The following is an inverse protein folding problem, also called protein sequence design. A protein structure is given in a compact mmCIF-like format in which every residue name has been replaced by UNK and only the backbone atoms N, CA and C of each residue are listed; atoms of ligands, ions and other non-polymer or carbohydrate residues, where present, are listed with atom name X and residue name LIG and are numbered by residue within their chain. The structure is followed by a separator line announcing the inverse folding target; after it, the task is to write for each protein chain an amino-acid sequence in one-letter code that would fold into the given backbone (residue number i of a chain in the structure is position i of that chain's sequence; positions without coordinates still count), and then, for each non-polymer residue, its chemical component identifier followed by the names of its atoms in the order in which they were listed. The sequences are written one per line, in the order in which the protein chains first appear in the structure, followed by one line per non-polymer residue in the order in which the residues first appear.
data_IF_232575341782
#
_entry.id   IF_232575341782
#
_cell.length_a   1.000
_cell.length_b   1.000
_cell.length_c   1.000
_cell.angle_alpha   90.00
_cell.angle_beta   90.00
_cell.angle_gamma   90.00
#
_symmetry.space_group_name_H-M   'P 1'
#
loop_
_entity.id
_entity.type
_entity.pdbx_description
1 polymer ?
#
# COMPACT_ATOMS: atom_id res chain seq x y z
N UNK A 1 23.98 66.47 2.39
CA UNK A 1 23.19 65.09 1.84
C UNK A 1 23.49 64.04 1.21
N UNK A 2 23.65 63.44 2.44
CA UNK A 2 23.69 61.67 2.30
C UNK A 2 22.41 60.76 2.48
N UNK A 3 22.42 60.53 1.05
CA UNK A 3 20.94 59.79 0.95
C UNK A 3 21.36 58.00 1.21
N UNK A 4 20.69 57.60 2.19
CA UNK A 4 20.61 56.22 2.35
C UNK A 4 19.75 55.73 1.37
N UNK A 5 20.50 54.55 1.17
CA UNK A 5 19.77 53.73 -0.06
C UNK A 5 19.29 52.64 1.14
N UNK A 6 17.87 52.44 1.53
CA UNK A 6 17.43 51.18 1.65
C UNK A 6 17.45 49.90 1.10
N UNK A 7 18.21 49.00 1.46
CA UNK A 7 18.67 47.81 0.47
C UNK A 7 17.24 46.78 0.80
N UNK A 8 15.93 46.48 0.12
CA UNK A 8 15.12 45.76 1.02
C UNK A 8 15.52 43.88 0.16
N UNK A 9 16.04 43.82 1.61
CA UNK A 9 16.30 41.93 0.99
C UNK A 9 14.71 41.13 0.56
N UNK A 10 14.68 40.85 -0.16
CA UNK A 10 13.52 40.59 -1.07
C UNK A 10 14.04 38.43 -0.39
N UNK A 11 13.54 37.84 0.73
CA UNK A 11 13.71 36.62 1.12
C UNK A 11 12.85 35.99 0.11
N UNK A 12 13.31 35.62 -1.16
CA UNK A 12 12.40 34.52 -2.21
C UNK A 12 12.57 33.11 -1.15
N UNK A 13 11.76 33.02 -0.56
CA UNK A 13 11.00 31.19 -0.42
C UNK A 13 11.54 30.78 -1.02
N UNK A 14 12.32 29.91 -1.34
CA UNK A 14 12.45 28.53 -2.52
C UNK A 14 11.42 27.54 -1.78
N UNK A 15 10.20 27.83 -2.24
CA UNK A 15 8.98 26.62 -2.63
C UNK A 15 9.39 25.71 -3.27
N UNK A 16 10.13 24.45 -3.10
CA UNK A 16 10.11 23.44 -3.80
C UNK A 16 8.81 23.03 -3.87
N UNK A 17 8.12 23.20 -5.14
CA UNK A 17 6.64 22.55 -5.85
C UNK A 17 7.29 21.50 -5.87
N UNK A 18 7.44 20.15 -4.80
CA UNK A 18 7.31 18.54 -5.32
C UNK A 18 5.56 18.57 -5.21
N UNK A 19 5.60 18.39 -6.10
CA UNK A 19 3.73 18.09 -6.19
C UNK A 19 3.86 16.15 -6.51
N UNK A 20 3.55 15.65 -5.60
CA UNK A 20 3.32 14.27 -5.32
C UNK A 20 2.01 13.81 -6.06
N UNK A 21 2.11 13.68 -7.57
CA UNK A 21 0.70 13.36 -8.09
C UNK A 21 0.71 11.45 -7.85
N UNK A 22 -0.58 11.08 -7.12
CA UNK A 22 -1.56 9.84 -7.65
C UNK A 22 -2.60 10.42 -8.22
N UNK A 23 -3.42 10.02 -8.63
CA UNK A 23 -4.48 10.16 -10.43
C UNK A 23 -5.30 11.55 -9.73
N UNK A 24 -5.31 11.43 -8.40
CA UNK A 24 -6.86 12.39 -8.12
C UNK A 24 -6.54 13.03 -6.80
N UNK A 25 -4.84 12.65 -6.09
CA UNK A 25 -4.31 13.29 -4.97
C UNK A 25 -3.21 13.93 -5.17
N UNK A 26 -3.27 15.48 -4.87
CA UNK A 26 -2.20 16.44 -4.87
C UNK A 26 -2.26 16.83 -3.40
N UNK A 27 -0.96 16.83 -2.96
CA UNK A 27 -0.60 17.59 -1.54
C UNK A 27 0.60 18.57 -2.10
N UNK A 28 -0.02 19.81 -1.15
CA UNK A 28 0.59 21.42 -1.59
C UNK A 28 1.07 22.12 -0.13
N UNK A 29 1.45 22.80 -0.50
CA UNK A 29 1.59 24.16 0.93
C UNK A 29 2.01 23.09 2.11
N UNK A 30 2.96 22.16 2.42
CA UNK A 30 3.40 21.56 3.19
C UNK A 30 4.44 22.74 3.90
N UNK A 31 4.38 22.25 5.39
CA UNK A 31 4.76 23.67 5.94
C UNK A 31 4.97 23.22 7.54
N UNK A 32 6.15 23.60 8.10
CA UNK A 32 6.57 23.14 9.60
C UNK A 32 6.65 24.46 10.11
N UNK A 33 5.98 24.81 11.10
CA UNK A 33 5.55 25.77 12.32
C UNK A 33 6.60 26.21 13.38
N UNK A 34 8.11 26.31 12.64
CA UNK A 34 8.90 26.12 13.83
C UNK A 34 8.88 27.48 14.71
N UNK A 35 8.10 28.52 14.66
CA UNK A 35 7.91 29.38 15.38
C UNK A 35 6.79 28.94 16.78
N UNK A 36 6.38 28.03 16.45
CA UNK A 36 5.61 27.66 17.43
C UNK A 36 6.03 26.36 17.79
N UNK A 37 7.65 25.38 17.55
CA UNK A 37 7.68 24.36 17.91
C UNK A 37 8.35 24.43 19.44
N UNK A 38 7.69 23.20 20.61
CA UNK A 38 7.56 23.23 21.93
C UNK A 38 8.97 22.40 21.95
N UNK A 39 10.52 23.18 22.40
CA UNK A 39 11.73 22.56 22.38
C UNK A 39 11.46 21.37 23.66
N UNK A 40 10.55 21.16 24.64
CA UNK A 40 10.46 20.16 26.10
C UNK A 40 10.12 19.14 25.65
N UNK A 41 9.08 19.29 24.73
CA UNK A 41 7.62 17.99 24.11
C UNK A 41 8.98 17.43 23.03
N UNK A 42 9.75 18.49 22.57
CA UNK A 42 10.75 18.19 20.93
C UNK A 42 9.27 17.89 20.28
N UNK A 43 8.68 18.76 20.48
CA UNK A 43 7.69 18.41 18.88
C UNK A 43 7.39 20.03 18.17
N UNK A 44 7.06 20.00 16.85
CA UNK A 44 6.83 21.09 15.86
C UNK A 44 5.44 20.54 14.99
N UNK A 45 4.63 21.76 15.14
CA UNK A 45 3.20 21.47 14.23
C UNK A 45 3.66 21.56 12.72
N UNK A 46 2.78 20.60 11.97
CA UNK A 46 3.03 20.59 10.61
C UNK A 46 1.92 20.84 9.88
N UNK A 47 1.80 21.30 8.54
CA UNK A 47 0.50 21.73 8.16
C UNK A 47 0.76 21.79 6.20
N UNK A 48 -0.78 21.23 5.89
CA UNK A 48 -0.38 21.06 4.81
C UNK A 48 -1.65 20.85 3.71
N UNK A 49 -1.67 21.28 2.72
CA UNK A 49 -3.41 21.41 2.11
C UNK A 49 -3.54 19.75 0.92
N UNK A 50 -4.49 19.12 0.83
CA UNK A 50 -4.78 18.22 0.08
C UNK A 50 -5.88 18.32 -0.79
N UNK A 51 -5.44 18.38 -2.25
CA UNK A 51 -6.72 18.63 -3.36
C UNK A 51 -7.18 17.08 -3.57
N UNK A 52 -7.89 16.15 -3.56
CA UNK A 52 -9.05 15.28 -4.03
C UNK A 52 -10.02 15.17 -5.06
N UNK A 53 -9.70 14.75 -6.22
CA UNK A 53 -10.68 14.77 -7.51
C UNK A 53 -11.93 13.84 -7.11
N UNK A 54 -11.44 12.63 -7.01
CA UNK A 54 -12.02 11.25 -7.06
C UNK A 54 -12.94 10.55 -5.47
N UNK A 55 -12.61 11.92 -4.35
CA UNK A 55 -13.26 11.06 -3.16
C UNK A 55 -14.86 10.70 -2.99
N UNK A 56 -14.76 10.06 -2.28
CA UNK A 56 -16.24 9.47 -2.50
C UNK A 56 -16.74 8.40 -0.95
N UNK A 57 -17.57 8.67 -0.37
CA UNK A 57 -18.55 7.92 0.58
C UNK A 57 -19.62 7.55 0.52
N UNK A 58 -20.04 6.52 0.58
CA UNK A 58 -21.38 5.94 0.65
C UNK A 58 -22.16 4.58 1.73
N UNK A 59 -22.35 4.65 2.32
CA UNK A 59 -22.52 3.77 3.74
C UNK A 59 -21.55 3.82 4.69
N UNK A 60 -21.29 2.21 4.54
CA UNK A 60 -19.93 1.84 5.17
C UNK A 60 -18.79 1.95 3.99
N UNK A 61 -18.85 2.26 3.11
CA UNK A 61 -18.12 2.08 1.79
C UNK A 61 -17.41 3.36 1.58
N UNK A 62 -16.26 3.34 1.51
CA UNK A 62 -15.68 4.63 1.28
C UNK A 62 -14.30 4.79 0.92
N UNK A 63 -13.56 5.40 0.15
CA UNK A 63 -12.26 5.77 -0.10
C UNK A 63 -11.61 6.68 0.89
N UNK A 64 -9.97 6.57 1.15
CA UNK A 64 -9.17 7.88 2.20
C UNK A 64 -8.11 7.99 1.21
N UNK A 65 -7.41 8.96 1.84
CA UNK A 65 -6.06 9.31 1.83
C UNK A 65 -5.36 8.62 2.81
N UNK A 66 -4.12 7.85 2.93
CA UNK A 66 -3.40 7.25 3.32
C UNK A 66 -2.03 8.44 3.09
N UNK A 67 -1.79 9.45 4.34
CA UNK A 67 -0.59 10.55 4.43
C UNK A 67 0.27 10.18 4.91
N UNK A 68 1.68 10.08 4.73
CA UNK A 68 3.31 10.09 5.21
C UNK A 68 3.87 10.42 5.09
N UNK A 69 4.98 11.12 6.28
CA UNK A 69 5.65 11.93 5.91
C UNK A 69 6.99 11.94 5.73
N UNK A 70 8.11 12.30 5.52
CA UNK A 70 9.33 12.21 5.48
C UNK A 70 10.77 13.36 5.17
N UNK A 71 11.22 13.67 5.92
CA UNK A 71 12.36 14.76 6.68
C UNK A 71 13.18 14.56 5.64
N UNK A 72 14.23 15.46 5.50
CA UNK A 72 15.82 15.25 5.39
C UNK A 72 16.71 15.69 6.24
N UNK A 73 17.29 14.42 6.73
CA UNK A 73 17.87 14.70 7.94
C UNK A 73 19.38 14.55 7.82
N UNK A 74 19.80 14.39 6.67
CA UNK A 74 20.94 15.36 6.30
C UNK A 74 20.67 15.25 4.65
N UNK A 75 21.63 16.11 4.15
CA UNK A 75 21.79 16.38 2.45
C UNK A 75 21.40 15.30 1.87
N UNK A 76 20.38 14.28 1.41
CA UNK A 76 19.61 13.48 0.40
C UNK A 76 19.46 12.45 1.20
N UNK A 77 19.69 12.59 3.01
CA UNK A 77 19.34 11.55 3.77
C UNK A 77 18.13 11.53 4.15
N UNK A 78 16.79 11.25 3.85
CA UNK A 78 15.26 11.01 4.67
C UNK A 78 15.52 10.00 5.20
N UNK A 79 14.30 10.28 6.20
CA UNK A 79 14.21 9.53 7.32
C UNK A 79 12.71 9.72 7.56
N UNK A 80 12.12 8.57 8.34
CA UNK A 80 10.92 8.98 8.67
C UNK A 80 10.38 10.09 9.68
N UNK A 81 8.96 10.56 8.91
CA UNK A 81 8.51 11.39 9.98
C UNK A 81 7.53 10.63 11.23
N UNK A 82 7.65 10.89 12.60
CA UNK A 82 6.99 10.26 13.25
C UNK A 82 5.81 11.70 13.96
N UNK A 83 4.27 11.12 14.12
CA UNK A 83 3.77 12.15 14.80
C UNK A 83 3.10 11.74 15.63
N UNK A 84 2.77 12.98 16.81
CA UNK A 84 2.39 12.84 18.32
C UNK A 84 0.66 12.34 18.07
N UNK A 85 0.23 10.74 18.19
CA UNK A 85 -0.61 10.45 18.14
C UNK A 85 -1.92 10.84 18.26
N UNK A 86 -1.86 11.86 18.80
CA UNK A 86 -3.39 12.66 19.63
C UNK A 86 -3.52 14.44 18.76
N UNK A 87 -2.39 14.80 17.83
CA UNK A 87 -2.31 15.93 17.39
C UNK A 87 -3.17 16.37 16.32
N UNK A 88 -3.83 15.65 15.22
CA UNK A 88 -4.38 15.70 14.15
C UNK A 88 -5.27 16.30 14.15
N UNK A 89 -5.64 17.53 13.49
CA UNK A 89 -6.79 17.79 13.02
C UNK A 89 -7.36 18.89 11.48
N UNK A 90 -8.55 18.31 10.72
CA UNK A 90 -8.63 18.90 9.63
C UNK A 90 -9.86 20.02 9.35
N UNK A 91 -9.64 20.50 8.65
CA UNK A 91 -10.55 21.63 7.57
C UNK A 91 -11.04 21.52 6.87
N UNK A 92 -11.58 21.76 5.96
CA UNK A 92 -11.48 21.50 4.53
C UNK A 92 -12.99 22.36 3.75
N UNK A 93 -13.55 22.15 2.07
CA UNK A 93 -14.36 22.36 1.67
C UNK A 93 -15.99 21.16 1.70
N UNK A 94 -15.74 20.26 3.00
CA UNK A 94 -16.73 19.10 3.44
C UNK A 94 -16.25 18.66 4.69
N UNK A 95 -16.98 18.26 5.27
CA UNK A 95 -16.80 17.77 6.77
C UNK A 95 -16.08 16.51 6.51
N UNK A 96 -14.30 16.45 7.08
CA UNK A 96 -13.67 15.37 6.61
C UNK A 96 -13.15 14.77 8.52
N UNK A 97 -12.89 13.15 8.50
CA UNK A 97 -12.59 12.55 9.65
C UNK A 97 -10.87 12.49 9.23
N UNK A 98 -9.95 12.76 10.53
CA UNK A 98 -8.34 12.51 10.17
C UNK A 98 -8.14 11.74 11.77
N UNK A 99 -7.79 10.74 11.27
CA UNK A 99 -7.35 9.30 12.20
C UNK A 99 -5.92 9.25 11.68
N UNK A 100 -5.04 8.94 13.36
CA UNK A 100 -3.76 8.64 12.95
C UNK A 100 -3.15 7.13 13.36
N UNK A 101 -2.45 6.86 12.16
CA UNK A 101 -2.44 5.49 12.43
C UNK A 101 -1.22 4.91 13.76
N UNK A 102 -1.52 4.43 14.59
CA UNK A 102 -0.56 4.73 15.60
C UNK A 102 0.02 3.55 16.03
N UNK A 103 1.56 3.42 16.04
CA UNK A 103 2.28 1.83 15.93
C UNK A 103 2.55 1.56 17.48
N UNK A 104 2.63 0.48 17.92
CA UNK A 104 2.98 0.57 19.36
C UNK A 104 4.20 0.93 20.23
N UNK A 105 4.85 1.20 19.32
CA UNK A 105 5.99 2.36 19.90
C UNK A 105 5.36 3.86 20.43
N UNK A 106 4.01 4.10 20.19
CA UNK A 106 3.32 5.08 20.93
C UNK A 106 3.28 6.36 19.90
N UNK A 107 3.87 5.85 18.66
CA UNK A 107 4.16 7.14 17.63
C UNK A 107 3.18 7.05 16.66
N UNK A 108 2.70 7.92 15.83
CA UNK A 108 2.00 7.75 14.68
C UNK A 108 2.88 7.67 12.96
N UNK A 109 2.54 7.12 12.40
CA UNK A 109 3.66 6.73 11.02
C UNK A 109 2.66 7.43 9.81
N UNK A 110 1.59 7.58 9.82
CA UNK A 110 0.78 8.33 8.72
C UNK A 110 -0.34 8.85 9.51
N UNK A 111 -1.44 8.23 8.19
CA UNK A 111 -2.64 9.45 8.54
C UNK A 111 -3.81 9.29 7.38
N UNK A 112 -4.58 8.72 8.23
CA UNK A 112 -5.74 8.30 7.29
C UNK A 112 -7.14 9.85 7.32
N UNK A 113 -7.21 9.98 6.14
CA UNK A 113 -7.59 11.38 6.04
C UNK A 113 -8.95 10.83 4.74
N UNK A 114 -10.17 11.19 5.07
CA UNK A 114 -11.62 10.84 4.30
C UNK A 114 -12.78 12.11 4.66
N UNK A 115 -13.69 11.86 3.77
CA UNK A 115 -14.82 12.51 4.10
C UNK A 115 -15.08 11.95 5.34
N UNK A 116 -16.10 12.81 6.55
CA UNK A 116 -17.25 12.92 7.29
C UNK A 116 -17.99 12.19 6.62
N UNK A 117 -19.17 12.58 5.84
CA UNK A 117 -20.07 12.76 5.19
C UNK A 117 -20.54 12.16 3.96
N UNK A 118 -21.60 11.50 3.56
CA UNK A 118 -21.87 10.60 2.32
C UNK A 118 -21.78 11.79 1.09
N UNK A 119 -20.97 11.06 -0.26
CA UNK A 119 -21.10 12.46 -1.42
C UNK A 119 -19.79 11.68 -2.03
N UNK A 120 -19.59 12.47 -3.09
CA UNK A 120 -18.44 12.17 -4.53
C UNK A 120 -18.34 13.89 -5.20
N UNK A 121 -17.18 13.85 -5.49
CA UNK A 121 -16.65 14.88 -6.04
C UNK A 121 -15.34 15.34 -5.67
N UNK A 122 -15.29 16.41 -6.22
CA UNK A 122 -13.44 17.15 -5.47
C UNK A 122 -13.28 17.66 -4.44
N UNK A 123 -13.05 17.54 -3.23
CA UNK A 123 -12.84 17.68 -1.94
C UNK A 123 -11.46 18.71 -1.38
N UNK A 124 -11.35 19.92 -0.87
CA UNK A 124 -10.23 20.23 -0.86
C UNK A 124 -10.00 20.15 0.65
N UNK A 125 -8.70 19.82 1.50
CA UNK A 125 -8.66 20.34 2.99
C UNK A 125 -6.88 20.68 3.12
N UNK A 126 -7.36 21.20 4.77
CA UNK A 126 -6.09 21.32 5.25
C UNK A 126 -5.76 20.96 6.54
N UNK A 127 -4.70 20.38 6.33
CA UNK A 127 -4.45 18.76 7.34
C UNK A 127 -3.59 19.41 8.10
N UNK A 128 -3.55 19.42 9.58
CA UNK A 128 -2.55 19.76 10.67
C UNK A 128 -2.34 18.33 11.67
N UNK A 129 -0.77 18.14 11.98
CA UNK A 129 -0.22 17.16 12.90
C UNK A 129 0.52 17.71 13.58
N UNK A 130 1.28 17.13 14.37
CA UNK A 130 2.56 17.56 14.96
C UNK A 130 3.34 16.66 14.96
N UNK A 131 4.60 17.11 14.33
CA UNK A 131 5.72 16.08 14.16
C UNK A 131 6.01 15.82 15.72
N UNK A 132 6.65 14.60 15.62
CA UNK A 132 7.82 14.71 17.08
C UNK A 132 9.00 14.10 17.04
N UNK A 133 9.59 15.31 16.56
CA UNK A 133 11.35 14.97 16.46
C UNK A 133 12.40 14.46 17.38
N UNK A 134 12.03 14.19 18.51
CA UNK A 134 12.50 13.89 19.92
C UNK A 134 12.42 12.17 19.99
N UNK A 135 11.24 11.62 19.05
CA UNK A 135 11.02 10.12 19.15
C UNK A 135 11.89 9.73 17.84
N UNK A 136 12.35 10.61 16.86
CA UNK A 136 13.11 10.08 15.66
C UNK A 136 14.70 10.59 16.30
N UNK A 137 15.02 10.89 17.46
CA UNK A 137 16.43 10.82 17.55
C UNK A 137 16.99 11.84 16.90
N UNK A 138 16.59 12.85 16.47
CA UNK A 138 16.78 14.17 16.26
C UNK A 138 16.33 15.47 16.56
N UNK A 139 17.95 16.46 16.22
CA UNK A 139 17.81 17.81 16.85
C UNK A 139 17.66 18.77 15.62
N UNK A 140 16.35 18.99 15.83
CA UNK A 140 15.75 19.82 14.93
C UNK A 140 16.15 21.11 14.36
N UNK A 141 17.00 21.78 13.42
CA UNK A 141 17.38 23.14 13.80
C UNK A 141 16.31 24.12 13.44
N UNK A 142 17.01 25.27 13.45
CA UNK A 142 16.64 27.00 14.08
C UNK A 142 15.47 27.26 12.71
N UNK A 143 15.75 26.96 11.69
CA UNK A 143 15.64 27.02 9.87
C UNK A 143 14.80 25.90 9.66
N UNK A 144 14.40 24.90 10.52
CA UNK A 144 13.72 23.75 9.63
C UNK A 144 14.72 22.88 9.34
N UNK A 145 13.79 22.24 8.32
CA UNK A 145 14.76 20.96 7.75
C UNK A 145 13.34 20.62 6.41
N UNK A 146 13.61 20.37 5.12
CA UNK A 146 13.06 20.05 4.24
C UNK A 146 11.98 18.94 4.36
N UNK A 147 10.52 18.73 4.32
CA UNK A 147 9.97 17.84 4.63
C UNK A 147 9.14 17.53 3.05
N UNK A 148 8.89 16.04 2.69
CA UNK A 148 7.80 15.62 1.97
C UNK A 148 6.49 14.77 2.81
N UNK A 149 5.45 15.23 1.88
CA UNK A 149 4.27 14.44 2.48
C UNK A 149 3.84 14.30 1.05
N UNK A 150 3.56 12.66 1.42
CA UNK A 150 3.29 11.79 0.76
C UNK A 150 2.19 11.10 1.15
N UNK A 151 1.19 10.83 -0.54
CA UNK A 151 -0.34 10.48 -0.25
C UNK A 151 -0.51 8.95 -1.63
N UNK A 152 -1.14 8.15 -0.98
CA UNK A 152 -2.01 7.46 -1.42
C UNK A 152 -3.55 7.04 -1.37
N UNK A 153 -4.29 6.74 -2.53
CA UNK A 153 -5.67 6.23 -2.43
C UNK A 153 -5.67 5.05 -1.88
N UNK A 154 -6.58 4.52 -0.65
CA UNK A 154 -6.69 3.53 -0.32
C UNK A 154 -8.86 3.40 -0.18
N UNK A 155 -8.82 2.36 -0.14
CA UNK A 155 -10.69 2.07 -0.27
C UNK A 155 -10.18 1.35 1.28
N UNK A 156 -11.72 1.22 1.71
CA UNK A 156 -11.98 1.21 2.81
C UNK A 156 -12.92 -0.18 3.18
N UNK A 157 -12.34 -1.52 3.18
CA UNK A 157 -13.22 -2.57 3.44
C UNK A 157 -13.65 -2.90 4.85
N UNK A 158 -14.95 -2.99 4.42
CA UNK A 158 -15.73 -3.18 6.17
C UNK A 158 -15.68 -5.02 6.84
N UNK A 159 -15.60 -4.74 8.30
CA UNK A 159 -15.90 -5.58 8.71
C UNK A 159 -16.67 -6.98 8.53
N UNK A 160 -16.46 -8.03 9.05
CA UNK A 160 -17.63 -9.28 9.43
C UNK A 160 -17.13 -10.09 8.46
N UNK A 161 -18.39 -11.24 8.10
CA UNK A 161 -17.74 -12.83 7.20
C UNK A 161 -18.06 -12.58 5.96
N UNK A 162 -17.51 -13.08 5.37
CA UNK A 162 -17.39 -13.40 3.91
C UNK A 162 -16.88 -14.92 3.34
N UNK A 163 -16.84 -14.67 2.15
CA UNK A 163 -16.95 -16.31 1.79
C UNK A 163 -15.96 -16.12 0.82
N UNK A 164 -15.16 -17.12 0.59
CA UNK A 164 -13.80 -17.17 -0.37
C UNK A 164 -14.30 -18.44 -0.94
N UNK A 165 -13.42 -18.64 -2.57
CA UNK A 165 -13.96 -19.41 -3.44
C UNK A 165 -15.10 -19.07 -4.12
N UNK A 166 -15.71 -20.17 -4.73
CA UNK A 166 -17.05 -19.29 -5.57
C UNK A 166 -17.74 -20.78 -5.35
N UNK A 167 -19.35 -20.49 -5.58
CA UNK A 167 -20.24 -21.87 -4.70
C UNK A 167 -20.50 -22.93 -5.81
N UNK A 168 -20.52 -22.92 -7.18
CA UNK A 168 -19.43 -23.60 -8.39
C UNK A 168 -18.39 -23.97 -8.61
N UNK A 169 -17.59 -24.76 -8.03
CA UNK A 169 -16.07 -24.88 -8.23
C UNK A 169 -16.18 -25.61 -9.52
N UNK A 170 -15.98 -24.98 -10.54
CA UNK A 170 -15.33 -25.16 -11.72
C UNK A 170 -14.03 -25.87 -11.96
N UNK A 171 -13.95 -27.18 -11.39
CA UNK A 171 -12.68 -28.06 -10.92
C UNK A 171 -11.48 -27.91 -12.32
N UNK A 172 -12.29 -28.23 -13.52
CA UNK A 172 -11.41 -27.80 -14.40
C UNK A 172 -10.37 -26.45 -14.63
N UNK A 173 -11.26 -25.33 -14.41
CA UNK A 173 -10.39 -23.97 -14.70
C UNK A 173 -9.65 -23.58 -13.47
N UNK A 174 -9.91 -23.88 -11.96
CA UNK A 174 -9.63 -23.32 -10.48
C UNK A 174 -9.61 -24.50 -9.93
N UNK A 175 -8.71 -25.36 -10.04
CA UNK A 175 -8.20 -26.34 -9.20
C UNK A 175 -8.13 -25.57 -7.73
N UNK A 176 -7.21 -25.15 -7.85
CA UNK A 176 -6.56 -24.41 -6.47
C UNK A 176 -7.61 -23.59 -5.96
N UNK A 177 -8.55 -23.48 -6.19
CA UNK A 177 -9.42 -22.16 -5.19
C UNK A 177 -10.00 -22.57 -3.84
N UNK A 178 -10.11 -21.48 -2.95
CA UNK A 178 -10.69 -21.98 -1.61
C UNK A 178 -12.37 -22.60 -2.10
N UNK A 179 -12.10 -23.27 -1.29
CA UNK A 179 -13.91 -24.08 -0.76
C UNK A 179 -13.73 -24.53 0.57
N UNK A 180 -15.47 -24.44 1.00
CA UNK A 180 -15.67 -25.84 1.89
C UNK A 180 -15.68 -27.00 1.23
N UNK A 181 -14.74 -28.12 2.57
CA UNK A 181 -14.36 -29.71 2.30
C UNK A 181 -15.29 -30.40 1.49
N UNK A 182 -16.97 -30.15 1.94
CA UNK A 182 -18.38 -30.40 1.82
C UNK A 182 -18.87 -29.57 0.05
N UNK A 183 -18.00 -28.90 -0.63
CA UNK A 183 -18.03 -28.16 -1.87
C UNK A 183 -18.69 -26.62 -1.66
N UNK A 184 -18.58 -25.68 -2.14
CA UNK A 184 -18.91 -25.11 -2.82
C UNK A 184 -18.04 -23.48 -1.45
N UNK A 185 -18.52 -22.55 -1.59
CA UNK A 185 -17.14 -21.35 -0.79
C UNK A 185 -17.35 -21.48 0.11
N UNK A 186 -16.24 -20.90 1.17
CA UNK A 186 -16.04 -21.30 2.43
C UNK A 186 -15.97 -19.88 3.04
N UNK A 187 -17.03 -20.01 4.24
CA UNK A 187 -17.51 -18.62 4.96
C UNK A 187 -16.43 -18.89 5.84
N UNK A 188 -15.27 -17.27 5.48
CA UNK A 188 -14.34 -16.67 6.80
C UNK A 188 -15.09 -16.06 7.77
N UNK A 189 -15.72 -16.67 9.05
CA UNK A 189 -16.73 -15.76 9.96
C UNK A 189 -15.58 -15.48 10.83
N UNK A 190 -14.41 -15.21 11.23
CA UNK A 190 -13.93 -14.38 11.95
C UNK A 190 -12.50 -14.70 12.08
N UNK A 191 -11.83 -13.67 12.62
CA UNK A 191 -9.95 -13.97 12.73
C UNK A 191 -9.64 -15.39 13.54
N UNK A 192 -10.39 -16.16 14.12
CA UNK A 192 -10.07 -17.23 14.36
C UNK A 192 -9.54 -18.10 13.98
N UNK A 193 -8.91 -19.26 14.43
CA UNK A 193 -8.25 -20.31 13.84
C UNK A 193 -8.98 -20.87 12.69
N UNK A 194 -8.19 -21.07 11.59
CA UNK A 194 -9.23 -21.96 10.43
C UNK A 194 -8.51 -23.32 10.59
N UNK A 195 -9.35 -24.81 10.28
CA UNK A 195 -8.46 -25.25 9.88
C UNK A 195 -8.65 -25.54 8.72
N UNK A 196 -7.70 -26.15 8.00
CA UNK A 196 -7.49 -26.74 6.43
C UNK A 196 -7.62 -28.32 6.31
N UNK A 197 -8.63 -28.62 5.63
CA UNK A 197 -8.51 -30.02 5.66
C UNK A 197 -9.65 -30.91 4.49
N UNK A 198 -10.24 -32.14 4.68
CA UNK A 198 -10.81 -32.17 3.61
C UNK A 198 -11.99 -32.97 4.59
N UNK A 199 -11.86 -32.30 5.94
CA UNK A 199 -12.84 -32.81 6.80
C UNK A 199 -14.10 -31.62 6.97
N UNK A 200 -15.47 -32.24 7.27
CA UNK A 200 -16.45 -31.46 7.61
C UNK A 200 -16.46 -29.86 7.84
N UNK A 201 -17.00 -28.91 7.10
CA UNK A 201 -16.71 -27.27 7.89
C UNK A 201 -14.61 -26.87 7.78
N UNK A 202 -14.63 -27.27 7.22
CA UNK A 202 -12.78 -26.98 6.95
C UNK A 202 -13.01 -26.47 5.62
N UNK A 203 -11.82 -25.45 5.49
CA UNK A 203 -11.33 -24.58 4.50
C UNK A 203 -10.41 -26.04 3.91
N UNK A 204 -10.70 -26.10 2.53
CA UNK A 204 -10.21 -27.15 1.33
C UNK A 204 -9.46 -26.30 0.51
N UNK A 205 -8.55 -26.58 -0.35
CA UNK A 205 -7.78 -26.14 -1.65
C UNK A 205 -7.35 -27.45 -2.10
N UNK A 206 -7.20 -27.74 -3.72
CA UNK A 206 -6.53 -28.73 -4.13
C UNK A 206 -5.05 -28.10 -4.40
N UNK A 207 -4.21 -29.06 -4.11
CA UNK A 207 -2.77 -29.03 -5.08
C UNK A 207 -2.92 -29.75 -6.43
N UNK A 208 -2.72 -29.41 -7.08
CA UNK A 208 -2.36 -30.17 -8.49
C UNK A 208 -1.04 -30.97 -8.48
N UNK A 209 -1.46 -32.44 -8.45
CA UNK A 209 0.04 -33.12 -8.64
C UNK A 209 0.95 -32.52 -10.43
N UNK A 210 2.03 -32.46 -9.92
CA UNK A 210 3.02 -31.49 -10.74
C UNK A 210 3.22 -29.99 -11.36
N UNK A 211 2.12 -29.68 -10.27
CA UNK A 211 2.35 -27.81 -10.97
C UNK A 211 3.34 -27.67 -10.27
N UNK A 212 4.32 -27.10 -11.49
CA UNK A 212 5.52 -26.25 -10.74
C UNK A 212 5.75 -25.09 -9.85
N UNK A 213 4.38 -24.55 -9.67
CA UNK A 213 4.33 -23.44 -9.11
C UNK A 213 3.31 -23.05 -7.62
N UNK A 214 3.29 -24.60 -7.49
CA UNK A 214 2.39 -24.54 -6.24
C UNK A 214 3.72 -24.75 -4.71
N UNK A 215 4.14 -23.48 -4.45
CA UNK A 215 4.58 -23.49 -3.62
C UNK A 215 4.03 -24.21 -1.74
N UNK A 216 4.97 -23.89 -0.96
CA UNK A 216 4.21 -24.46 0.41
C UNK A 216 4.00 -25.87 0.95
N UNK A 217 3.79 -25.76 1.68
CA UNK A 217 2.83 -27.49 2.26
C UNK A 217 1.27 -27.56 1.93
N UNK A 218 0.50 -26.68 1.56
CA UNK A 218 -0.38 -26.50 1.08
C UNK A 218 -1.51 -27.30 2.53
N UNK A 219 -0.74 -27.24 3.57
CA UNK A 219 -1.66 -27.56 4.39
C UNK A 219 -1.82 -26.31 5.93
N UNK A 220 -2.20 -26.15 6.71
CA UNK A 220 -2.94 -25.94 8.00
C UNK A 220 -2.18 -26.11 9.44
N UNK A 221 -2.95 -25.64 10.59
CA UNK A 221 -4.04 -24.46 10.29
C UNK A 221 -3.23 -22.98 9.44
N UNK A 222 -4.58 -22.23 9.55
CA UNK A 222 -4.26 -20.64 9.32
C UNK A 222 -4.63 -20.26 10.84
N UNK A 223 -3.42 -19.54 11.59
CA UNK A 223 -3.99 -19.06 13.12
C UNK A 223 -4.68 -18.15 12.97
N UNK A 224 -4.92 -17.86 14.32
CA UNK A 224 -5.91 -16.82 14.55
C UNK A 224 -5.12 -15.45 14.33
N UNK A 225 -3.76 -15.26 14.67
CA UNK A 225 -2.95 -14.45 14.68
C UNK A 225 -2.93 -13.80 12.78
N UNK A 226 -3.12 -14.54 11.89
CA UNK A 226 -3.14 -14.08 10.25
C UNK A 226 -4.17 -13.81 10.11
N UNK A 227 -4.11 -12.34 9.81
CA UNK A 227 -5.15 -11.33 9.61
C UNK A 227 -5.97 -12.25 8.15
N UNK A 228 -6.86 -12.24 8.33
CA UNK A 228 -8.17 -13.09 7.31
C UNK A 228 -9.04 -11.94 6.59
N UNK A 229 -9.28 -10.89 7.20
CA UNK A 229 -10.02 -9.51 7.09
C UNK A 229 -11.48 -9.84 7.45
N UNK A 230 -11.54 -10.28 8.56
CA UNK A 230 -12.95 -10.13 9.18
C UNK A 230 -13.28 -8.79 9.98
N UNK A 231 -11.74 -8.47 10.35
CA UNK A 231 -11.74 -6.93 10.99
C UNK A 231 -11.65 -5.89 9.56
N UNK A 232 -12.23 -4.92 9.69
CA UNK A 232 -12.17 -3.38 8.71
C UNK A 232 -10.64 -3.00 8.46
N UNK A 233 -10.29 -3.05 7.19
CA UNK A 233 -8.66 -2.75 7.08
C UNK A 233 -8.66 -1.64 5.96
N UNK A 234 -8.24 -1.09 5.32
CA UNK A 234 -7.89 -0.35 4.45
C UNK A 234 -7.03 -1.19 3.40
N UNK A 235 -7.26 -1.07 1.94
CA UNK A 235 -5.68 -1.69 1.16
C UNK A 235 -6.01 -0.27 -0.28
N UNK A 236 -4.93 -0.57 -0.81
CA UNK A 236 -4.94 0.56 -1.87
C UNK A 236 -5.67 0.56 -3.02
N UNK A 237 -6.48 1.67 -3.43
CA UNK A 237 -7.09 1.64 -4.29
C UNK A 237 -6.56 1.47 -5.44
N UNK A 238 -5.42 1.47 -5.71
CA UNK A 238 -4.65 1.32 -7.49
C UNK A 238 -3.45 0.31 -7.00
N UNK A 239 -2.77 -0.82 -8.01
CA UNK A 239 -1.55 -0.93 -7.23
C UNK A 239 -0.60 0.23 -7.47
N UNK A 240 0.21 0.22 -6.62
CA UNK A 240 1.81 0.73 -6.86
C UNK A 240 2.13 1.80 -8.02
N UNK A 241 2.16 2.70 -8.32
CA UNK A 241 2.09 3.52 -9.36
C UNK A 241 4.11 4.06 -9.89
N UNK A 242 4.12 4.06 -11.45
CA UNK A 242 5.32 4.24 -10.86
C UNK A 242 6.11 6.11 -10.71
N UNK A 243 4.78 6.84 -10.21
CA UNK A 243 5.39 7.91 -9.44
C UNK A 243 5.36 7.57 -7.85
N UNK A 244 4.60 6.71 -7.41
CA UNK A 244 4.99 6.23 -5.99
C UNK A 244 6.39 5.21 -5.96
N UNK A 245 6.39 4.77 -7.04
CA UNK A 245 7.84 4.16 -7.12
C UNK A 245 9.22 4.94 -7.52
N UNK A 246 9.08 5.81 -8.01
CA UNK A 246 9.69 6.51 -8.25
C UNK A 246 10.27 7.71 -7.14
N UNK A 247 9.52 8.13 -6.48
CA UNK A 247 9.77 8.84 -5.04
C UNK A 247 9.76 8.23 -4.01
N UNK A 248 9.81 6.81 -3.93
CA UNK A 248 10.19 5.69 -3.55
C UNK A 248 11.69 5.35 -3.30
N UNK A 249 12.34 5.35 -4.31
CA UNK A 249 13.84 5.61 -5.49
C UNK A 249 14.06 6.69 -4.74
N UNK A 250 14.01 8.07 -5.27
CA UNK A 250 14.42 9.45 -4.59
C UNK A 250 14.16 9.50 -3.52
N UNK A 251 14.00 8.71 -2.29
CA UNK A 251 13.82 9.10 -1.22
C UNK A 251 14.77 7.99 -0.58
N UNK A 252 15.59 6.84 -1.19
CA UNK A 252 15.96 5.89 -0.45
C UNK A 252 17.84 6.38 -0.51
N UNK A 253 18.82 5.93 0.25
CA UNK A 253 20.13 6.02 -0.06
C UNK A 253 20.38 5.12 -1.03
N UNK A 254 21.67 5.83 -1.57
CA UNK A 254 22.35 5.64 -2.91
C UNK A 254 22.22 3.88 -3.48
N UNK A 255 22.45 3.29 -1.23
CA UNK A 255 22.82 1.56 -1.92
C UNK A 255 21.56 0.85 -2.14
N UNK A 256 20.59 1.27 -1.04
CA UNK A 256 18.81 0.62 -1.19
C UNK A 256 18.90 1.43 -2.22
N UNK A 257 18.51 2.06 -3.38
CA UNK A 257 17.86 2.75 -4.18
C UNK A 257 18.74 1.46 -5.65
N UNK A 258 20.12 1.65 -5.51
CA UNK A 258 20.47 0.49 -6.42
C UNK A 258 19.74 -0.90 -6.27
N UNK A 259 19.58 -1.32 -4.74
CA UNK A 259 19.30 -2.42 -4.66
C UNK A 259 17.65 -2.66 -5.50
N UNK A 260 16.90 -1.88 -5.20
CA UNK A 260 15.47 -1.44 -5.59
C UNK A 260 15.08 -1.10 -7.34
N UNK A 261 16.19 -0.87 -7.41
CA UNK A 261 16.21 0.00 -8.92
C UNK A 261 15.75 -0.88 -10.35
N UNK A 262 14.61 -1.09 -10.41
CA UNK A 262 13.65 -1.48 -11.31
C UNK A 262 14.14 -1.30 -12.64
N UNK A 263 14.61 -0.26 -12.90
CA UNK A 263 14.95 0.57 -14.07
C UNK A 263 15.89 -0.59 -14.92
N UNK A 264 16.89 -1.52 -14.22
CA UNK A 264 17.96 -2.02 -14.36
C UNK A 264 17.74 -3.12 -15.12
N UNK A 265 16.52 -3.68 -15.17
CA UNK A 265 15.64 -4.94 -16.63
C UNK A 265 15.89 -4.52 -17.42
N UNK A 266 16.50 -5.66 -18.43
CA UNK A 266 16.90 -5.45 -19.55
C UNK A 266 15.67 -4.97 -20.67
N UNK A 267 14.30 -5.17 -20.38
CA UNK A 267 13.26 -5.26 -21.24
C UNK A 267 12.17 -4.26 -20.38
N UNK A 268 12.67 -3.41 -19.57
CA UNK A 268 11.50 -2.57 -18.71
C UNK A 268 11.04 -1.34 -19.34
N UNK A 269 12.03 -0.76 -20.29
CA UNK A 269 11.62 0.79 -20.96
C UNK A 269 10.55 0.02 -22.50
N UNK A 270 10.97 -1.32 -22.87
CA UNK A 270 10.20 -2.11 -23.84
C UNK A 270 8.43 -2.03 -23.08
N UNK A 271 8.38 -2.76 -22.56
CA UNK A 271 7.78 -3.17 -21.25
C UNK A 271 6.39 -1.90 -20.98
N UNK A 272 7.07 -0.95 -21.27
CA UNK A 272 6.28 0.37 -21.02
C UNK A 272 6.82 1.25 -19.20
N UNK A 273 7.80 0.67 -18.82
CA UNK A 273 8.79 1.68 -17.79
C UNK A 273 8.49 3.20 -18.13
N UNK A 274 8.52 3.73 -17.06
CA UNK A 274 8.81 5.02 -17.23
C UNK A 274 9.34 6.26 -16.66
N UNK A 275 10.08 5.30 -15.47
CA UNK A 275 10.96 5.49 -14.57
C UNK A 275 12.70 6.02 -15.05
N UNK A 276 12.42 6.85 -14.95
CA UNK A 276 14.43 7.48 -15.13
C UNK A 276 15.06 7.59 -13.91
N UNK A 277 16.08 7.27 -13.29
CA UNK A 277 16.92 7.73 -12.54
C UNK A 277 18.21 8.69 -12.50
N UNK A 278 18.60 9.59 -11.69
CA UNK A 278 19.95 10.49 -12.03
C UNK A 278 20.62 10.79 -10.69
N UNK A 279 21.03 11.41 -10.81
CA UNK A 279 22.30 11.50 -9.27
C UNK A 279 21.61 12.55 -8.65
N UNK A 280 20.42 13.29 -8.88
CA UNK A 280 19.35 14.02 -8.12
C UNK A 280 17.95 13.52 -7.57
N UNK A 281 17.38 11.83 -8.25
CA UNK A 281 17.13 10.99 -7.86
C UNK A 281 15.65 10.26 -9.22
N UNK A 282 14.98 9.33 -8.69
CA UNK A 282 14.04 9.15 -9.75
C UNK A 282 12.35 10.23 -10.28
N UNK A 283 12.48 9.83 -11.71
CA UNK A 283 11.13 10.66 -11.95
C UNK A 283 10.78 9.67 -12.46
N UNK A 284 8.89 9.60 -12.88
CA UNK A 284 8.59 8.96 -14.35
C UNK A 284 7.73 9.54 -15.13
N UNK A 285 8.04 9.43 -16.26
CA UNK A 285 7.46 10.00 -17.47
C UNK A 285 6.03 10.18 -17.69
N UNK A 286 5.20 8.45 -17.17
CA UNK A 286 3.82 7.90 -16.90
C UNK A 286 3.41 7.42 -15.67
N UNK A 287 3.68 9.01 -14.18
CA UNK A 287 3.51 8.74 -13.32
C UNK A 287 2.14 8.04 -12.36
N UNK A 288 0.92 7.91 -13.26
CA UNK A 288 -0.16 7.15 -13.13
C UNK A 288 -0.23 5.71 -13.58
N UNK A 289 0.74 5.47 -14.67
CA UNK A 289 0.71 4.17 -14.77
C UNK A 289 1.60 3.01 -13.55
N UNK A 290 0.93 1.81 -13.54
CA UNK A 290 1.11 0.58 -12.38
C UNK A 290 2.57 0.33 -12.63
N UNK A 291 2.81 0.16 -11.36
CA UNK A 291 4.66 0.31 -11.61
C UNK A 291 4.45 -1.62 -11.53
N UNK A 292 5.42 -1.81 -12.30
CA UNK A 292 5.88 -3.22 -12.72
C UNK A 292 7.05 -3.22 -12.78
N UNK A 293 7.75 -5.02 -12.93
CA UNK A 293 8.88 -5.70 -12.62
C UNK A 293 9.01 -5.64 -10.86
N UNK A 294 7.93 -5.40 -10.05
CA UNK A 294 8.02 -5.82 -9.13
C UNK A 294 8.57 -7.14 -8.20
N UNK A 295 9.87 -7.50 -7.54
CA UNK A 295 9.78 -8.46 -6.67
C UNK A 295 9.20 -8.18 -5.97
N UNK A 296 8.76 -9.38 -4.75
CA UNK A 296 8.52 -9.39 -3.40
C UNK A 296 9.51 -8.50 -2.89
N UNK A 297 10.72 -8.52 -2.71
CA UNK A 297 11.69 -7.52 -1.69
C UNK A 297 11.28 -6.17 -2.18
N UNK A 298 10.78 -5.75 -3.29
CA UNK A 298 11.01 -4.66 -4.25
C UNK A 298 9.14 -3.61 -3.25
N UNK A 299 8.24 -4.96 -3.29
CA UNK A 299 6.61 -4.26 -2.87
C UNK A 299 6.93 -4.54 -1.32
N UNK A 300 7.65 -5.36 -0.36
CA UNK A 300 7.60 -5.15 1.30
C UNK A 300 8.34 -4.19 1.15
N UNK A 301 9.12 -4.18 0.49
CA UNK A 301 10.25 -2.58 0.74
C UNK A 301 9.77 -1.36 0.58
N UNK A 302 8.97 -0.88 -0.10
CA UNK A 302 7.95 0.18 -0.94
C UNK A 302 7.11 0.04 0.24
N UNK A 303 5.65 -1.02 0.71
CA UNK A 303 5.42 -0.97 1.87
C UNK A 303 5.65 -0.62 3.28
N UNK A 304 6.91 -0.88 3.78
CA UNK A 304 7.38 -0.86 4.77
C UNK A 304 7.97 0.91 5.18
N UNK A 305 8.43 0.93 3.45
CA UNK A 305 8.78 2.82 3.64
C UNK A 305 7.58 3.70 4.06
N UNK A 306 6.70 3.08 2.95
CA UNK A 306 4.85 3.88 3.43
C UNK A 306 4.33 4.38 4.55
N UNK A 307 4.99 2.89 5.37
CA UNK A 307 4.27 3.07 6.83
C UNK A 307 2.65 1.81 6.33
N UNK A 308 2.97 1.39 4.89
CA UNK A 308 1.51 0.02 5.11
C UNK A 308 2.27 -1.29 5.49
N UNK A 309 1.99 -2.45 5.20
CA UNK A 309 1.77 -3.78 4.99
C UNK A 309 1.49 -4.65 4.09
N UNK A 310 2.33 -5.61 3.54
CA UNK A 310 1.72 -6.43 2.35
C UNK A 310 0.09 -7.21 3.33
N UNK A 311 -0.59 -7.08 1.68
CA UNK A 311 -2.18 -8.41 2.35
C UNK A 311 -1.86 -9.68 2.43
N UNK A 312 -2.29 -9.75 2.83
CA UNK A 312 -3.00 -11.44 3.22
C UNK A 312 -3.56 -12.32 1.66
N UNK A 313 -3.46 -12.92 1.55
CA UNK A 313 -4.12 -13.93 0.40
C UNK A 313 -5.89 -13.70 0.56
N UNK A 314 -6.41 -14.25 1.70
CA UNK A 314 -7.99 -13.56 2.17
C UNK A 314 -8.33 -12.26 2.12
N UNK A 315 -7.06 -11.71 2.61
CA UNK A 315 -8.09 -10.18 2.66
C UNK A 315 -7.71 -9.85 0.82
N UNK A 316 -6.70 -10.23 0.17
CA UNK A 316 -6.73 -10.11 -1.28
C UNK A 316 -8.49 -10.56 -1.75
N UNK A 317 -8.57 -11.71 -1.18
CA UNK A 317 -9.86 -12.53 -2.10
C UNK A 317 -11.08 -11.47 -1.75
N UNK A 318 -11.45 -11.03 -0.14
CA UNK A 318 -12.57 -10.39 0.07
C UNK A 318 -12.47 -9.09 -0.32
N UNK A 319 -11.74 -8.53 -0.35
CA UNK A 319 -11.14 -6.99 -1.28
C UNK A 319 -11.90 -6.96 -3.12
N UNK A 320 -11.39 -8.21 -3.34
CA UNK A 320 -11.37 -8.11 -4.91
C UNK A 320 -13.05 -9.03 -5.45
N UNK A 321 -13.46 -9.79 -4.22
CA UNK A 321 -14.64 -10.11 -4.57
C UNK A 321 -16.37 -9.42 -3.85
N UNK A 322 -16.91 -8.81 -3.86
CA UNK A 322 -18.21 -8.74 -3.34
C UNK A 322 -19.22 -9.75 -2.89
N UNK A 323 -20.31 -9.50 -2.87
CA UNK A 323 -21.18 -11.08 -2.92
C UNK A 323 -20.81 -11.53 -4.21
N UNK A 324 -20.78 -13.13 -3.80
CA UNK A 324 -20.72 -14.07 -4.86
C UNK A 324 -21.51 -13.55 -6.42
N UNK A 325 -22.52 -12.90 -6.30
CA UNK A 325 -23.10 -12.44 -7.41
C UNK A 325 -22.87 -11.44 -8.13
N UNK A 326 -21.51 -10.46 -7.28
CA UNK A 326 -21.12 -9.84 -8.01
C UNK A 326 -19.55 -9.96 -8.82
N UNK A 327 -19.01 -10.83 -8.32
CA UNK A 327 -17.29 -11.67 -8.66
C UNK A 327 -17.79 -11.74 -10.32
N UNK A 328 -18.76 -12.01 -10.64
CA UNK A 328 -19.01 -12.25 -12.35
C UNK A 328 -18.63 -10.79 -13.13
N UNK A 329 -18.89 -9.64 -12.40
CA UNK A 329 -18.98 -8.15 -12.97
C UNK A 329 -17.65 -7.95 -13.70
N UNK A 330 -16.56 -8.76 -13.13
CA UNK A 330 -15.34 -7.65 -14.12
C UNK A 330 -14.84 -8.71 -15.02
N UNK A 331 -14.78 -7.52 -16.38
CA UNK A 331 -14.36 -8.33 -17.54
C UNK A 331 -12.75 -8.28 -17.39
N UNK A 332 -12.19 -8.84 -17.89
CA UNK A 332 -10.83 -9.13 -18.43
C UNK A 332 -10.09 -8.10 -19.56
N UNK A 333 -9.51 -7.70 -19.50
CA UNK A 333 -8.59 -6.74 -20.05
C UNK A 333 -7.23 -6.30 -19.74
N UNK A 334 -6.14 -5.08 -20.48
CA UNK A 334 -5.40 -4.74 -20.60
C UNK A 334 -4.98 -3.97 -19.26
N UNK A 335 -3.07 -3.62 -18.86
CA UNK A 335 -3.08 -2.99 -18.40
C UNK A 335 -3.24 -1.30 -18.64
N UNK A 336 -3.99 -0.57 -18.15
CA UNK A 336 -4.38 0.69 -18.54
C UNK A 336 -3.23 1.72 -18.35
N UNK A 337 -3.05 2.69 -19.53
CA UNK A 337 -1.65 3.83 -19.87
C UNK A 337 -1.82 4.66 -18.44
N UNK A 338 -3.01 4.34 -17.29
CA UNK A 338 -3.13 4.95 -16.48
C UNK A 338 -4.36 3.85 -15.79
N UNK A 339 -4.06 3.77 -13.94
CA UNK A 339 -4.52 2.83 -13.22
C UNK A 339 -5.75 3.64 -12.81
N UNK A 340 -6.79 3.17 -12.79
CA UNK A 340 -8.64 3.78 -12.00
C UNK A 340 -9.20 4.05 -13.71
N UNK A 341 -8.65 3.76 -14.86
CA UNK A 341 -9.39 4.39 -15.87
C UNK A 341 -10.05 2.97 -16.30
N UNK A 342 -9.70 1.81 -15.96
CA UNK A 342 -10.73 0.71 -15.70
C UNK A 342 -11.92 0.85 -15.19
N UNK A 343 -13.46 0.32 -15.77
CA UNK A 343 -14.48 -0.33 -15.04
C UNK A 343 -14.61 -0.66 -14.02
N UNK A 344 -13.40 -1.71 -13.82
CA UNK A 344 -13.12 -3.33 -12.95
C UNK A 344 -12.57 -2.75 -11.65
N UNK A 345 -14.20 -2.47 -10.96
CA UNK A 345 -14.01 -2.14 -9.34
C UNK A 345 -14.57 -2.90 -8.52
N UNK A 346 -14.19 -3.55 -7.56
CA UNK A 346 -14.93 -4.11 -6.42
C UNK A 346 -16.27 -3.68 -5.82
N UNK A 347 -16.95 -3.99 -5.14
CA UNK A 347 -18.17 -3.32 -4.34
C UNK A 347 -17.36 -2.33 -2.99
N UNK A 348 -15.94 -2.65 -3.05
CA UNK A 348 -15.36 -1.54 -2.15
C UNK A 348 -14.67 -0.64 -2.87
N UNK A 349 -14.92 -0.23 -4.01
CA UNK A 349 -13.81 0.82 -4.91
C UNK A 349 -12.57 0.56 -5.19
N UNK A 350 -12.26 -1.06 -4.97
CA UNK A 350 -10.25 -1.12 -5.17
C UNK A 350 -10.78 -1.46 -6.83
N UNK A 351 -9.76 -1.13 -7.30
CA UNK A 351 -9.96 -1.10 -9.07
C UNK A 351 -8.44 -2.02 -9.40
N UNK A 352 -8.57 -2.78 -10.79
CA UNK A 352 -7.54 -3.31 -11.14
C UNK A 352 -7.00 -4.54 -9.98
N UNK A 353 -7.89 -5.16 -9.19
CA UNK A 353 -7.30 -6.30 -9.01
C UNK A 353 -6.91 -7.14 -9.26
N UNK A 354 -8.37 -7.77 -10.20
CA UNK A 354 -8.28 -8.51 -12.14
C UNK A 354 -7.57 -8.36 -12.85
N UNK A 355 -7.06 -9.11 -13.27
CA UNK A 355 -6.29 -8.79 -14.72
C UNK A 355 -5.33 -7.51 -14.54
N UNK A 356 -4.25 -7.78 -15.56
CA UNK A 356 -3.53 -6.46 -15.65
C UNK A 356 -1.98 -6.70 -15.10
N UNK A 357 -2.34 -6.91 -13.32
CA UNK A 357 -0.95 -7.40 -12.90
C UNK A 357 -1.26 -8.63 -11.89
N UNK A 358 -0.49 -9.26 -11.52
CA UNK A 358 -0.17 -10.08 -10.76
C UNK A 358 0.13 -9.43 -9.70
N UNK A 359 -0.40 -9.77 -8.54
CA UNK A 359 -0.31 -8.86 -6.90
C UNK A 359 0.05 -9.67 -6.07
N UNK A 360 1.64 -9.23 -5.08
CA UNK A 360 2.08 -9.96 -4.39
C UNK A 360 1.12 -10.00 -3.12
N UNK A 361 0.66 -11.58 -2.55
CA UNK A 361 0.11 -11.35 -1.49
C UNK A 361 0.90 -12.54 -0.33
N UNK A 362 0.54 -12.70 1.23
CA UNK A 362 1.23 -13.60 1.75
C UNK A 362 0.49 -14.57 1.77
N UNK A 363 1.18 -15.70 1.48
CA UNK A 363 -0.14 -17.24 1.39
C UNK A 363 -0.41 -17.80 2.48
N UNK A 364 -1.57 -18.34 2.49
CA UNK A 364 -1.86 -19.21 3.80
C UNK A 364 -1.29 -20.83 3.32
N UNK A 365 -0.59 -20.76 2.22
CA UNK A 365 -0.23 -22.25 1.57
C UNK A 365 1.17 -22.54 2.13
N UNK A 366 2.05 -21.82 3.30
CA UNK A 366 2.89 -22.15 3.62
C UNK A 366 3.43 -22.12 4.82
N UNK A 367 3.95 -22.66 5.59
CA UNK A 367 4.09 -22.32 7.18
C UNK A 367 4.97 -20.42 7.49
N UNK A 368 5.55 -20.12 6.74
CA UNK A 368 6.38 -18.83 6.42
C UNK A 368 4.97 -18.05 6.29
N UNK A 369 4.45 -18.04 5.14
CA UNK A 369 2.84 -17.64 5.20
C UNK A 369 2.16 -16.95 6.30
N UNK A 370 2.13 -18.76 7.26
CA UNK A 370 1.08 -18.24 7.86
C UNK A 370 1.29 -17.96 9.23
N UNK A 371 2.52 -17.64 9.59
CA UNK A 371 3.71 -17.15 10.91
C UNK A 371 3.42 -16.09 10.87
N UNK A 372 2.46 -14.65 9.43
CA UNK A 372 2.43 -13.19 9.43
C UNK A 372 1.11 -13.04 10.18
N UNK A 373 1.14 -12.03 10.79
CA UNK A 373 0.26 -11.25 11.97
C UNK A 373 0.22 -9.81 11.52
N UNK A 374 0.37 -9.29 10.27
CA UNK A 374 -0.33 -7.89 10.06
C UNK A 374 0.34 -6.86 10.27
N UNK A 375 1.64 -7.06 11.01
CA UNK A 375 2.68 -5.98 11.56
C UNK A 375 2.73 -5.02 10.50
N UNK A 376 2.15 -3.63 11.11
CA UNK A 376 2.47 -2.22 10.12
C UNK A 376 3.65 -1.86 9.57
N UNK A 377 3.89 -1.59 8.56
CA UNK A 377 5.57 -0.55 8.26
C UNK A 377 5.98 0.14 9.25
N UNK A 378 6.94 0.41 9.28
CA UNK A 378 7.64 0.90 10.50
C UNK A 378 7.78 2.77 9.52
N UNK A 379 7.52 2.59 8.78
CA UNK A 379 7.99 4.07 7.60
C UNK A 379 10.07 3.74 6.82
N UNK A 380 10.50 3.19 7.58
CA UNK A 380 11.89 2.82 7.14
C UNK A 380 12.18 1.52 6.53
N UNK A 381 13.26 1.22 5.90
CA UNK A 381 13.64 0.29 5.46
C UNK A 381 15.12 0.11 5.51
N UNK A 382 16.10 -0.89 5.50
CA UNK A 382 17.61 -1.36 5.66
C UNK A 382 18.45 -0.34 4.53
N UNK A 383 19.52 -0.64 4.57
CA UNK A 383 20.30 -0.38 3.30
C UNK A 383 20.28 -1.11 2.14
N UNK A 384 19.39 -2.05 2.00
CA UNK A 384 18.61 -2.91 0.60
C UNK A 384 17.35 -2.67 0.43
N UNK A 385 17.06 -1.32 1.01
CA UNK A 385 15.83 -1.36 0.87
C UNK A 385 14.61 -2.29 1.22
N UNK A 386 15.02 -3.14 2.46
CA UNK A 386 14.16 -4.11 3.16
C UNK A 386 13.49 -3.87 4.22
N UNK A 387 12.12 -4.21 4.46
CA UNK A 387 11.99 -4.21 6.09
C UNK A 387 12.73 -3.79 6.75
N UNK A 388 13.17 -3.75 7.97
CA UNK A 388 14.29 -3.61 8.87
C UNK A 388 13.28 -4.76 9.96
N UNK A 389 14.40 -5.54 10.03
CA UNK A 389 14.89 -7.10 10.41
C UNK A 389 13.91 -7.23 12.02
N UNK A 390 14.19 -6.09 12.56
CA UNK A 390 13.56 -5.91 13.87
C UNK A 390 12.10 -5.28 14.41
N UNK A 391 11.45 -5.25 13.03
CA UNK A 391 10.08 -4.46 13.41
C UNK A 391 9.12 -5.01 12.61
N UNK A 392 9.76 -6.21 11.31
CA UNK A 392 8.68 -6.80 10.31
C UNK A 392 9.25 -8.22 10.28
N UNK A 393 9.20 -8.66 11.32
CA UNK A 393 9.96 -10.03 11.57
C UNK A 393 8.69 -10.96 11.19
N UNK A 394 7.46 -10.87 11.48
CA UNK A 394 6.22 -11.63 11.12
C UNK A 394 5.89 -11.63 9.41
N UNK A 395 6.96 -10.99 8.28
CA UNK A 395 6.36 -10.92 7.20
C UNK A 395 7.28 -11.69 6.76
N UNK A 396 7.25 -12.47 5.45
CA UNK A 396 7.63 -13.47 4.15
C UNK A 396 9.09 -12.48 4.07
N UNK A 397 10.46 -13.08 4.33
CA UNK A 397 11.57 -12.54 3.75
C UNK A 397 12.30 -11.96 3.12
N UNK A 398 13.16 -11.09 2.29
CA UNK A 398 13.33 -10.82 0.88
C UNK A 398 13.07 -12.00 -0.18
N UNK A 399 13.36 -13.11 0.14
CA UNK A 399 13.78 -14.05 -0.14
C UNK A 399 11.85 -15.01 -1.18
N UNK A 400 11.00 -14.42 -0.54
CA UNK A 400 9.90 -14.35 -1.11
C UNK A 400 9.44 -15.80 -0.68
N UNK A 401 9.73 -16.78 0.10
CA UNK A 401 9.21 -17.41 1.24
C UNK A 401 8.11 -17.46 2.08
N UNK A 402 6.94 -17.79 1.78
CA UNK A 402 5.55 -17.29 2.06
C UNK A 402 5.13 -16.59 1.52
N UNK A 403 5.50 -16.02 0.42
CA UNK A 403 4.48 -15.36 -0.64
C UNK A 403 3.82 -15.98 -1.45
N UNK A 404 2.80 -15.40 -2.19
CA UNK A 404 2.30 -15.86 -3.69
C UNK A 404 1.48 -14.53 -4.46
N UNK A 405 0.88 -14.77 -5.23
CA UNK A 405 0.29 -14.28 -6.52
C UNK A 405 -0.97 -13.95 -6.43
N UNK A 406 -1.86 -13.13 -6.59
CA UNK A 406 -3.13 -12.91 -6.75
C UNK A 406 -3.41 -12.03 -8.54
N UNK A 407 -4.65 -12.20 -8.67
CA UNK A 407 -5.15 -11.48 -9.46
C UNK A 407 -5.16 -11.72 -11.14
N UNK A 408 -3.90 -12.18 -11.47
CA UNK A 408 -3.42 -12.50 -12.50
C UNK A 408 -3.30 -11.75 -13.45
N UNK A 409 -2.32 -12.21 -14.92
CA UNK A 409 -2.29 -10.93 -16.19
C UNK A 409 -2.66 -11.39 -17.28
N UNK A 410 -3.39 -10.50 -18.22
CA UNK A 410 -3.65 -10.03 -19.59
C UNK A 410 -3.30 -11.87 -20.04
N UNK A 411 -4.11 -12.23 -20.94
CA UNK A 411 -3.89 -13.37 -21.93
C UNK A 411 -4.07 -14.61 -21.63
N UNK A 412 -3.72 -15.21 -19.63
CA UNK A 412 -3.70 -16.26 -19.79
C UNK A 412 -5.65 -16.44 -19.24
N UNK A 413 -5.95 -17.22 -19.93
CA UNK A 413 -7.20 -17.22 -20.10
C UNK A 413 -7.65 -18.33 -18.55
N UNK A 414 -8.16 -17.90 -17.78
CA UNK A 414 -8.60 -19.04 -16.41
C UNK A 414 -8.03 -17.91 -15.34
N UNK A 415 -6.68 -17.58 -15.29
CA UNK A 415 -6.01 -17.28 -14.16
C UNK A 415 -6.09 -16.44 -13.56
N UNK A 416 -6.65 -15.19 -14.51
CA UNK A 416 -7.08 -13.41 -13.92
C UNK A 416 -8.85 -13.61 -12.76
N UNK A 417 -9.16 -14.99 -12.64
CA UNK A 417 -10.37 -15.05 -11.48
C UNK A 417 -9.96 -14.71 -10.25
N UNK A 418 -10.49 -13.69 -9.66
CA UNK A 418 -10.63 -13.55 -8.06
C UNK A 418 -9.89 -14.74 -7.51
N UNK A 419 -10.52 -16.27 -7.58
CA UNK A 419 -10.89 -17.19 -6.66
C UNK A 419 -9.16 -17.89 -7.50
N UNK A 420 -8.80 -17.58 -8.15
CA UNK A 420 -7.45 -18.62 -9.03
C UNK A 420 -6.17 -18.65 -7.99
N UNK A 421 -5.59 -19.45 -7.18
CA UNK A 421 -4.98 -19.92 -7.03
C UNK A 421 -3.80 -20.34 -7.25
N UNK A 422 -3.47 -20.40 -8.64
CA UNK A 422 -2.60 -21.39 -9.20
C UNK A 422 -0.77 -20.48 -8.67
N UNK A 423 -0.91 -19.60 -8.78
CA UNK A 423 0.48 -18.93 -8.22
C UNK A 423 0.26 -18.68 -6.66
N UNK A 424 -0.86 -19.02 -6.40
CA UNK A 424 -1.20 -18.36 -4.87
C UNK A 424 0.36 -18.26 -3.48
N UNK A 425 0.99 -19.78 -3.88
CA UNK A 425 2.28 -20.04 -3.12
C UNK A 425 3.40 -20.23 -3.88
N UNK A 426 3.33 -19.23 -4.85
CA UNK A 426 4.54 -19.17 -5.83
C UNK A 426 5.79 -17.99 -5.30
N UNK A 427 6.75 -18.82 -4.83
CA UNK A 427 7.95 -17.93 -4.24
C UNK A 427 9.06 -17.28 -4.83
N UNK A 428 8.57 -16.51 -6.48
CA UNK A 428 9.72 -16.07 -6.80
C UNK A 428 10.23 -15.11 -6.19
N UNK A 429 12.12 -14.73 -6.43
CA UNK A 429 12.80 -13.67 -6.01
C UNK A 429 12.37 -12.51 -7.25
N UNK A 430 12.33 -12.67 -8.37
CA UNK A 430 12.57 -11.51 -9.60
C UNK A 430 11.09 -10.77 -10.17
N UNK A 431 11.47 -9.98 -10.55
CA UNK A 431 10.24 -8.85 -10.99
C UNK A 431 10.21 -9.54 -12.48
N UNK A 432 8.83 -9.43 -13.10
CA UNK A 432 8.84 -9.26 -14.73
C UNK A 432 7.62 -8.16 -15.17
N UNK A 433 7.92 -8.07 -16.10
CA UNK A 433 6.51 -6.86 -16.94
C UNK A 433 4.91 -7.59 -16.09
N UNK A 434 4.61 -8.55 -15.86
CA UNK A 434 3.57 -9.03 -15.70
C UNK A 434 3.23 -8.78 -13.44
N UNK A 435 3.99 -8.31 -13.26
CA UNK A 435 4.16 -8.57 -11.88
C UNK A 435 4.20 -6.94 -10.81
N UNK A 436 3.12 -6.72 -10.02
CA UNK A 436 2.75 -5.36 -9.76
C UNK A 436 2.64 -5.67 -8.24
N UNK A 437 2.21 -4.95 -7.32
CA UNK A 437 2.36 -4.93 -6.13
C UNK A 437 1.38 -4.12 -5.36
N UNK A 438 0.12 -4.15 -4.11
CA UNK A 438 -0.23 -3.53 -3.28
C UNK A 438 -0.32 -3.62 -2.28
N UNK A 439 -0.59 -2.62 -1.54
CA UNK A 439 -0.54 -2.73 0.37
C UNK A 439 -1.88 -2.26 1.29
N UNK A 440 -1.80 -2.64 1.88
CA UNK A 440 -2.69 -2.39 3.44
C UNK A 440 -2.40 -1.71 4.39
N UNK A 441 -3.59 -1.20 5.31
CA UNK A 441 -3.08 -1.00 6.69
C UNK A 441 -4.63 -1.58 7.40
N UNK A 442 -4.73 -1.54 8.49
CA UNK A 442 -5.51 -1.51 9.42
C UNK A 442 -6.52 -0.50 10.20
N UNK A 443 -7.53 -0.58 9.99
CA UNK A 443 -7.91 0.80 10.49
C UNK A 443 -7.51 0.88 12.10
N UNK A 444 -7.45 2.15 11.80
CA UNK A 444 -6.69 3.24 13.40
C UNK A 444 -7.56 3.38 14.16
#
# INVERSE_FOLDING_TARGET
MRRLLLSALTLLGLSLLSSVHSQSLSIENVHVDIANRDTVASTVPITFDVTWSGSWREGESWDAAWLFAKFEREPGVWADLRLVPSSGSVSGTVPATLELSVLPAGYANGIVLHRAEEGRGEVQFTARASWTYGASYYDLPRDGVPIRVLGVEIARVAGGPFEVGEAIVDSLRQPNAFRSAGGGAYTVASEEEIRVSDGPSALYYDVPEGEAYAGGDQAGPVPGSFPKGTEPFYIMKYPVTQGQYADFLSLLPARARAARDITAYATYADEGGTITCDEHGCTAHNPDRAAHFLSWADGIGWASWAGLRPMSELEYEKAAAGTPAERSRYADGDLPDRVGTSERRSIWGVVDLRGGLWERVVTVGSPQGRAFRGTPGLGFVDDLGHPYAFSNLDWPGPRAVGSGYRGGTEGLLGLSEVTDRTYGAYEATYGNAGQGFRAVIDEP
#
